data_IF_939726796625
#
_entry.id   IF_939726796625
#
_cell.length_a   1.000
_cell.length_b   1.000
_cell.length_c   1.000
_cell.angle_alpha   90.00
_cell.angle_beta   90.00
_cell.angle_gamma   90.00
#
_symmetry.space_group_name_H-M   'P 1'
#
loop_
_entity.id
_entity.type
_entity.pdbx_description
1 polymer ?
#
# COMPACT_ATOMS: atom_id res chain seq x y z
N UNK A 1 -1.71 25.61 18.88
CA UNK A 1 -1.82 24.44 17.56
C UNK A 1 -0.68 24.67 16.65
N UNK A 2 -0.01 23.05 16.72
CA UNK A 2 1.44 22.77 16.20
C UNK A 2 1.00 22.67 14.93
N UNK A 3 1.85 23.30 14.00
CA UNK A 3 1.08 23.28 12.64
C UNK A 3 1.57 22.08 11.62
N UNK A 4 0.71 21.50 10.96
CA UNK A 4 1.09 19.80 10.52
C UNK A 4 1.88 20.55 9.71
N UNK A 5 3.27 19.59 9.68
CA UNK A 5 4.46 19.84 9.12
C UNK A 5 3.80 19.19 7.55
N UNK A 6 3.92 19.48 5.80
CA UNK A 6 3.93 18.54 4.88
C UNK A 6 4.82 17.45 5.20
N UNK A 7 4.47 16.53 4.78
CA UNK A 7 5.55 15.44 4.16
C UNK A 7 5.35 15.19 3.25
N UNK A 8 6.14 14.88 2.00
CA UNK A 8 6.31 14.82 0.70
C UNK A 8 7.03 13.76 0.25
N UNK A 9 6.55 13.12 -0.73
CA UNK A 9 7.10 11.67 -1.00
C UNK A 9 8.37 12.47 -2.24
N UNK A 10 9.56 11.39 -2.32
CA UNK A 10 10.04 12.36 -3.49
C UNK A 10 11.43 10.90 -4.34
N UNK A 11 11.33 11.07 -5.38
CA UNK A 11 12.34 10.20 -5.70
C UNK A 11 13.84 10.02 -5.67
N UNK A 12 14.51 11.63 -5.58
CA UNK A 12 15.95 12.33 -5.05
C UNK A 12 16.53 11.55 -4.06
N UNK A 13 17.69 11.15 -3.78
CA UNK A 13 18.31 10.84 -2.45
C UNK A 13 18.44 11.67 -1.06
N UNK A 14 18.25 11.45 -0.44
CA UNK A 14 18.22 12.37 0.96
C UNK A 14 19.12 12.25 1.80
N UNK A 15 19.89 13.03 2.47
CA UNK A 15 21.19 13.17 2.96
C UNK A 15 21.21 14.58 3.60
N UNK A 16 22.29 15.15 4.76
CA UNK A 16 22.39 16.47 5.44
C UNK A 16 23.52 16.88 3.97
N UNK A 17 22.82 18.44 4.19
CA UNK A 17 23.43 19.31 3.24
C UNK A 17 22.98 18.92 2.16
N UNK A 18 22.27 17.98 1.30
CA UNK A 18 21.90 17.75 0.03
C UNK A 18 20.88 19.23 0.01
N UNK A 19 20.59 19.27 -1.32
CA UNK A 19 19.29 19.78 -2.22
C UNK A 19 18.42 19.19 -3.25
N UNK A 20 16.99 18.80 -2.83
CA UNK A 20 16.54 18.50 -3.16
C UNK A 20 15.44 19.78 -4.30
N UNK A 21 15.05 19.11 -5.34
CA UNK A 21 14.43 19.93 -6.48
C UNK A 21 13.29 19.47 -6.92
N UNK A 22 12.54 20.17 -6.13
CA UNK A 22 10.70 19.73 -6.21
C UNK A 22 10.22 20.28 -7.44
N UNK A 23 9.42 19.20 -8.48
CA UNK A 23 8.93 19.38 -9.56
C UNK A 23 7.84 20.28 -9.89
N UNK A 24 6.80 20.46 -11.03
CA UNK A 24 5.61 21.69 -10.95
C UNK A 24 4.62 20.87 -9.75
N UNK A 25 4.78 19.74 -9.87
CA UNK A 25 2.87 19.29 -8.74
C UNK A 25 3.39 19.42 -7.52
N UNK A 26 4.91 19.07 -7.27
CA UNK A 26 4.98 19.56 -5.56
C UNK A 26 5.00 21.74 -5.28
N UNK A 27 5.47 22.01 -6.39
CA UNK A 27 5.63 23.30 -6.55
C UNK A 27 3.93 24.16 -6.57
N UNK A 28 3.41 23.72 -6.64
CA UNK A 28 1.74 23.92 -7.25
C UNK A 28 1.25 23.29 -5.88
N UNK A 29 1.37 22.39 -5.29
CA UNK A 29 0.66 22.36 -3.83
C UNK A 29 1.52 23.20 -2.58
N UNK A 30 2.54 23.13 -2.45
CA UNK A 30 3.18 23.74 -1.32
C UNK A 30 2.75 25.59 -1.13
N UNK A 31 2.83 25.93 -2.70
CA UNK A 31 2.65 27.30 -3.03
C UNK A 31 1.38 27.89 -3.06
N UNK A 32 0.57 27.10 -3.44
CA UNK A 32 -0.83 27.53 -4.23
C UNK A 32 -1.77 26.76 -3.08
N UNK A 33 -2.01 25.61 -2.67
CA UNK A 33 -2.90 24.81 -1.74
C UNK A 33 -2.06 25.29 -0.91
N UNK A 34 -1.02 24.94 0.07
CA UNK A 34 -0.22 25.41 1.48
C UNK A 34 0.15 26.57 1.79
N UNK A 35 0.14 27.82 0.66
CA UNK A 35 0.55 29.16 0.53
C UNK A 35 1.77 29.18 1.41
N UNK A 36 2.71 28.43 0.95
CA UNK A 36 4.23 28.30 1.98
C UNK A 36 5.14 29.48 1.29
N UNK A 37 6.04 30.10 2.33
CA UNK A 37 6.64 30.98 2.27
C UNK A 37 8.60 30.17 2.25
N UNK A 38 9.24 30.75 1.56
CA UNK A 38 10.50 30.74 1.99
C UNK A 38 10.67 30.16 3.12
N UNK A 39 11.95 29.79 3.79
CA UNK A 39 12.03 29.21 5.38
C UNK A 39 11.12 28.50 6.03
N UNK A 40 9.78 28.41 5.36
CA UNK A 40 8.98 26.88 5.54
C UNK A 40 9.79 25.92 5.25
N UNK A 41 8.99 24.95 6.51
CA UNK A 41 9.75 23.95 7.69
C UNK A 41 8.58 22.29 6.44
N UNK A 42 9.34 21.57 6.07
CA UNK A 42 8.77 20.39 4.74
C UNK A 42 9.50 19.20 5.47
N UNK A 43 8.61 17.92 5.64
CA UNK A 43 9.51 16.75 5.68
C UNK A 43 9.45 16.35 4.24
N UNK A 44 10.48 15.40 3.58
CA UNK A 44 10.74 14.64 2.28
C UNK A 44 11.19 13.34 2.87
N UNK A 45 10.29 12.38 2.26
CA UNK A 45 11.05 10.82 2.47
C UNK A 45 11.34 10.07 0.85
N UNK A 46 11.48 9.50 0.92
CA UNK A 46 11.74 8.33 -0.64
C UNK A 46 11.92 6.73 -0.26
N UNK A 47 11.68 6.44 0.84
CA UNK A 47 11.23 4.87 1.18
C UNK A 47 12.88 3.95 1.16
N UNK A 48 13.81 4.95 1.22
CA UNK A 48 15.12 4.43 1.49
C UNK A 48 16.20 5.27 2.51
N UNK A 49 16.61 6.26 2.44
CA UNK A 49 16.94 7.03 3.16
C UNK A 49 16.08 8.02 4.41
N UNK A 50 14.83 7.58 4.90
CA UNK A 50 14.67 7.52 6.07
C UNK A 50 13.23 9.22 5.60
N UNK A 51 13.17 9.56 6.76
CA UNK A 51 12.00 10.83 6.98
C UNK A 51 13.24 12.27 7.36
N UNK A 52 13.41 13.67 6.44
CA UNK A 52 14.32 14.04 6.80
C UNK A 52 13.73 15.29 6.41
N UNK A 53 13.67 16.66 7.68
CA UNK A 53 13.58 17.83 7.75
C UNK A 53 14.27 18.82 7.06
N UNK A 54 13.71 19.50 6.42
CA UNK A 54 14.00 20.36 4.95
C UNK A 54 13.64 22.10 5.12
N UNK A 55 14.37 22.87 4.72
CA UNK A 55 13.65 24.23 4.47
C UNK A 55 13.40 24.65 3.25
N UNK A 56 12.37 25.17 3.04
CA UNK A 56 12.32 26.01 1.14
C UNK A 56 13.11 26.92 1.13
N UNK A 57 14.70 26.33 0.50
CA UNK A 57 15.08 27.93 0.17
C UNK A 57 14.54 28.52 -1.38
N UNK A 58 14.33 28.19 -1.90
CA UNK A 58 13.60 28.77 -3.05
C UNK A 58 12.30 28.36 -3.57
N UNK A 59 11.09 29.30 -4.21
CA UNK A 59 9.72 29.25 -4.60
C UNK A 59 9.95 29.63 -5.83
N UNK A 60 9.72 29.30 -6.85
CA UNK A 60 9.53 29.63 -8.54
C UNK A 60 8.37 29.12 -8.91
N UNK A 61 8.38 29.57 -9.82
CA UNK A 61 6.49 29.10 -10.66
C UNK A 61 6.44 27.80 -10.30
N UNK A 62 7.46 26.80 -11.50
CA UNK A 62 7.20 25.49 -11.48
C UNK A 62 8.54 24.88 -10.62
N UNK A 63 9.47 24.95 -9.81
CA UNK A 63 9.87 24.30 -9.02
C UNK A 63 10.01 25.30 -7.49
N UNK A 64 10.39 24.32 -6.95
CA UNK A 64 11.15 24.44 -5.36
C UNK A 64 12.15 23.98 -4.42
N UNK A 65 12.90 24.61 -4.24
CA UNK A 65 14.10 24.01 -3.77
C UNK A 65 13.69 23.48 -2.42
N UNK A 66 14.56 22.31 -1.56
CA UNK A 66 14.68 22.05 0.01
C UNK A 66 15.62 22.32 0.05
N UNK A 67 16.66 22.45 1.38
CA UNK A 67 17.64 22.56 1.50
C UNK A 67 17.70 21.14 2.67
N UNK A 68 18.35 20.55 2.61
CA UNK A 68 17.95 18.86 3.93
C UNK A 68 18.98 19.23 5.04
N UNK A 69 18.17 19.26 5.53
CA UNK A 69 18.78 20.02 7.84
C UNK A 69 19.04 18.79 8.24
N UNK A 70 18.28 17.71 8.89
CA UNK A 70 18.85 16.46 9.48
C UNK A 70 17.55 15.60 9.30
N UNK A 71 17.68 14.21 9.69
CA UNK A 71 17.12 13.04 9.50
C UNK A 71 16.51 13.11 11.16
N UNK A 72 15.13 12.91 10.67
CA UNK A 72 14.13 12.66 11.59
C UNK A 72 13.55 11.39 12.24
N UNK A 73 13.42 10.75 11.17
CA UNK A 73 13.44 9.03 11.49
C UNK A 73 14.23 8.51 10.41
N UNK A 74 15.16 7.04 10.91
CA UNK A 74 15.71 6.45 10.26
C UNK A 74 14.84 5.52 9.10
N UNK A 75 14.69 5.03 8.23
CA UNK A 75 14.08 4.26 7.26
C UNK A 75 13.73 3.01 8.06
N UNK A 76 12.46 3.18 8.16
CA UNK A 76 12.02 1.61 9.39
C UNK A 76 11.97 0.42 7.94
N UNK A 77 12.29 -0.98 8.38
CA UNK A 77 11.96 -2.35 7.40
C UNK A 77 10.50 -1.81 7.21
N UNK A 78 10.42 -2.25 6.14
CA UNK A 78 8.91 -2.17 5.63
C UNK A 78 8.03 -3.58 5.33
N UNK A 79 7.66 -4.03 6.49
CA UNK A 79 7.15 -5.06 6.37
C UNK A 79 5.54 -5.42 6.56
N UNK A 80 5.21 -6.09 5.26
CA UNK A 80 3.74 -5.94 5.29
C UNK A 80 3.64 -6.99 4.02
N UNK A 81 2.28 -7.29 3.71
CA UNK A 81 1.47 -8.42 2.90
C UNK A 81 1.47 -7.69 1.54
N UNK A 82 1.67 -8.62 0.33
CA UNK A 82 1.20 -8.41 -1.24
C UNK A 82 -0.28 -8.37 -0.99
N UNK A 83 -1.07 -7.63 -1.91
CA UNK A 83 -2.31 -7.50 -2.28
C UNK A 83 -2.33 -7.88 -3.88
N UNK A 84 -2.96 -9.26 -4.19
CA UNK A 84 -3.79 -9.56 -5.53
C UNK A 84 -4.88 -9.33 -5.76
N UNK A 85 -5.27 -8.14 -6.20
CA UNK A 85 -6.64 -7.69 -6.74
C UNK A 85 -7.28 -7.86 -8.01
N UNK A 86 -8.21 -8.38 -8.61
CA UNK A 86 -9.06 -8.12 -9.97
C UNK A 86 -9.21 -6.21 -9.72
N UNK A 87 -9.22 -5.81 -11.35
CA UNK A 87 -9.55 -4.10 -11.28
C UNK A 87 -10.71 -4.35 -11.42
N UNK A 88 -11.22 -3.28 -10.63
CA UNK A 88 -12.44 -2.67 -10.68
C UNK A 88 -12.64 -1.31 -11.07
N UNK A 89 -14.12 -0.65 -11.14
CA UNK A 89 -14.22 0.16 -11.58
C UNK A 89 -13.41 1.46 -10.81
N UNK A 90 -13.38 2.53 -11.44
CA UNK A 90 -12.13 3.90 -10.81
C UNK A 90 -12.41 3.69 -9.67
N UNK A 91 -13.32 4.50 -9.01
CA UNK A 91 -13.59 4.96 -7.82
C UNK A 91 -13.39 4.24 -6.73
N UNK A 92 -14.09 3.03 -6.71
CA UNK A 92 -13.48 1.87 -5.84
C UNK A 92 -12.06 1.66 -5.67
N UNK A 93 -11.47 1.34 -7.24
CA UNK A 93 -9.72 0.79 -6.98
C UNK A 93 -8.97 1.50 -6.41
N UNK A 94 -9.17 3.53 -6.36
CA UNK A 94 -8.67 4.34 -5.84
C UNK A 94 -8.98 4.06 -3.97
N UNK A 95 -9.94 4.08 -3.90
CA UNK A 95 -10.29 3.56 -2.46
C UNK A 95 -9.24 2.53 -2.13
N UNK A 96 -9.10 1.24 -2.76
CA UNK A 96 -8.74 0.01 -2.40
C UNK A 96 -7.31 0.89 -2.60
N UNK A 97 -6.49 0.92 -3.25
CA UNK A 97 -4.74 1.69 -3.19
C UNK A 97 -4.89 2.14 -2.05
N UNK A 98 -5.68 3.33 -1.96
CA UNK A 98 -5.54 4.18 -0.88
C UNK A 98 -5.39 3.72 0.47
N UNK A 99 -6.35 3.05 0.74
CA UNK A 99 -6.76 2.29 2.33
C UNK A 99 -5.77 1.00 2.28
N UNK A 100 -5.28 0.08 0.90
CA UNK A 100 -3.95 -0.99 1.45
C UNK A 100 -3.06 -0.47 1.51
N UNK A 101 -2.56 0.94 0.89
CA UNK A 101 -1.55 1.85 1.47
C UNK A 101 -1.25 2.26 3.15
N UNK A 102 -2.40 2.78 3.51
CA UNK A 102 -2.90 2.79 4.40
C UNK A 102 -2.67 1.53 5.80
N UNK A 103 -3.10 -0.01 4.99
CA UNK A 103 -3.19 -0.61 5.71
C UNK A 103 -1.99 -1.88 5.87
N UNK A 104 -0.85 -1.04 4.93
CA UNK A 104 0.69 -1.74 5.69
C UNK A 104 1.24 -2.44 3.80
N UNK A 105 0.00 -2.59 2.88
CA UNK A 105 0.64 -3.45 1.68
C UNK A 105 1.80 -3.02 1.54
N UNK A 106 2.56 -3.69 0.72
CA UNK A 106 3.98 -3.26 0.52
C UNK A 106 3.72 -3.20 -0.90
N UNK A 107 3.25 -4.82 -1.86
CA UNK A 107 3.18 -4.54 -2.97
C UNK A 107 1.73 -5.09 -3.53
N UNK A 108 1.44 -4.66 -4.93
CA UNK A 108 -0.15 -4.40 -5.49
C UNK A 108 -0.05 -4.85 -6.55
N UNK A 109 -0.27 -6.08 -6.77
CA UNK A 109 -0.69 -7.03 -8.36
C UNK A 109 -2.06 -6.97 -8.81
N UNK A 110 -2.80 -6.09 -9.54
CA UNK A 110 -3.85 -6.44 -10.33
C UNK A 110 -3.68 -7.58 -10.76
N UNK A 111 -4.62 -8.71 -11.08
CA UNK A 111 -4.80 -9.92 -11.28
C UNK A 111 -5.71 -9.65 -12.58
N UNK A 112 -5.79 -10.21 -13.61
CA UNK A 112 -6.94 -10.73 -14.32
C UNK A 112 -7.43 -12.02 -14.29
N UNK A 113 -8.59 -12.49 -13.83
CA UNK A 113 -9.63 -13.52 -13.69
C UNK A 113 -10.43 -13.52 -15.26
N UNK A 114 -11.32 -14.60 -15.22
CA UNK A 114 -12.27 -15.34 -15.98
C UNK A 114 -13.37 -13.57 -15.73
N UNK A 115 -14.09 -13.58 -14.76
CA UNK A 115 -14.90 -12.33 -14.57
C UNK A 115 -14.40 -10.92 -14.19
N UNK A 116 -13.17 -10.34 -14.51
CA UNK A 116 -12.32 -9.29 -14.41
C UNK A 116 -13.32 -8.32 -15.60
N UNK A 117 -13.84 -7.25 -14.85
CA UNK A 117 -14.21 -6.44 -16.15
C UNK A 117 -13.06 -5.46 -16.61
N UNK A 118 -13.66 -5.25 -18.16
CA UNK A 118 -12.48 -4.92 -19.07
C UNK A 118 -12.61 -3.22 -18.50
N UNK A 119 -11.53 -3.05 -17.76
CA UNK A 119 -11.14 -1.77 -16.97
C UNK A 119 -9.83 -1.64 -17.57
N UNK A 120 -9.82 0.00 -17.67
CA UNK A 120 -8.19 0.35 -17.70
C UNK A 120 -7.85 0.80 -16.30
N UNK A 121 -6.66 -0.20 -16.29
CA UNK A 121 -5.35 0.20 -15.40
C UNK A 121 -4.88 1.42 -15.49
N UNK A 122 -4.35 1.99 -14.49
CA UNK A 122 -3.35 3.24 -14.72
C UNK A 122 -2.59 2.87 -14.00
N UNK A 123 -1.12 2.34 -14.04
CA UNK A 123 0.12 2.64 -13.30
C UNK A 123 -0.04 3.61 -12.47
N UNK A 124 0.61 5.15 -12.90
CA UNK A 124 0.83 6.43 -12.65
C UNK A 124 -0.28 6.60 -11.80
N UNK A 125 -1.17 6.04 -11.99
CA UNK A 125 -2.38 7.19 -11.26
C UNK A 125 -2.81 6.47 -9.99
N UNK A 126 -2.30 5.55 -9.98
CA UNK A 126 -2.80 4.39 -8.74
C UNK A 126 -1.44 4.38 -7.92
N UNK A 127 -0.08 4.78 -8.30
CA UNK A 127 1.29 5.41 -8.09
C UNK A 127 1.01 6.77 -6.97
N UNK A 128 0.43 7.63 -7.66
CA UNK A 128 -0.04 8.85 -7.57
C UNK A 128 -0.95 8.75 -6.10
N UNK A 129 -1.79 7.85 -6.75
CA UNK A 129 -3.12 7.25 -5.00
C UNK A 129 -2.09 7.24 -3.90
N UNK A 130 -0.78 5.65 -3.94
CA UNK A 130 -0.53 5.45 -3.13
C UNK A 130 0.50 6.59 -2.12
N UNK A 131 0.99 7.32 -3.53
CA UNK A 131 1.84 8.14 -2.81
C UNK A 131 1.42 9.30 -1.85
N UNK A 132 0.23 9.76 -2.33
CA UNK A 132 -0.66 10.73 -1.49
C UNK A 132 -0.97 9.54 -0.20
N UNK A 133 -1.50 8.64 -0.49
CA UNK A 133 -1.72 7.82 0.95
C UNK A 133 -0.69 7.59 2.13
N UNK A 134 0.72 7.45 1.55
CA UNK A 134 1.43 7.09 2.31
C UNK A 134 1.78 8.54 2.77
N UNK A 135 2.42 9.90 2.21
CA UNK A 135 2.43 11.11 2.37
C UNK A 135 1.31 11.60 4.18
N UNK A 136 0.21 10.83 3.65
CA UNK A 136 -1.29 11.51 4.90
C UNK A 136 -0.90 10.41 6.00
N UNK A 137 -0.68 9.10 5.84
CA UNK A 137 -0.70 8.43 6.79
C UNK A 137 0.57 8.12 7.75
N UNK A 138 1.56 9.01 6.94
CA UNK A 138 3.19 9.19 7.58
C UNK A 138 3.61 7.42 7.32
N UNK A 139 3.61 6.62 6.33
CA UNK A 139 4.21 5.69 6.03
C UNK A 139 5.86 6.18 5.64
N UNK A 140 6.60 5.45 5.37
CA UNK A 140 8.03 5.98 5.33
C UNK A 140 8.34 5.74 3.58
N UNK A 141 7.63 4.59 2.88
CA UNK A 141 7.50 4.44 1.73
C UNK A 141 6.48 4.12 1.11
N UNK A 142 6.48 3.80 -0.38
CA UNK A 142 5.32 3.90 -1.16
C UNK A 142 4.66 2.35 -1.58
N UNK A 143 3.79 1.59 -1.90
CA UNK A 143 3.74 0.27 -2.28
C UNK A 143 3.91 -0.16 -3.69
N UNK A 144 5.27 -0.71 -4.01
CA UNK A 144 4.89 -1.44 -5.57
C UNK A 144 3.73 -1.60 -6.12
N UNK A 145 3.32 -1.23 -7.58
CA UNK A 145 2.56 -1.04 -8.66
C UNK A 145 2.84 -1.78 -9.41
N UNK A 146 2.46 -3.16 -9.74
CA UNK A 146 2.56 -3.92 -10.88
C UNK A 146 1.59 -3.81 -12.23
N UNK A 147 1.91 -3.62 -12.83
CA UNK A 147 1.36 -3.93 -14.15
C UNK A 147 -0.10 -5.32 -14.18
N UNK A 148 -1.17 -5.51 -14.54
CA UNK A 148 -2.01 -5.85 -14.55
C UNK A 148 -1.52 -7.49 -15.35
N UNK A 149 -1.56 -9.13 -14.98
CA UNK A 149 -1.28 -10.07 -15.20
C UNK A 149 -2.62 -10.94 -14.89
N UNK A 150 -2.53 -11.63 -16.14
CA UNK A 150 -3.65 -12.96 -16.11
C UNK A 150 -3.02 -13.61 -15.06
N UNK A 151 -4.06 -14.54 -13.80
CA UNK A 151 -3.63 -15.38 -12.77
C UNK A 151 -3.00 -16.20 -12.68
N UNK A 152 -3.50 -17.03 -14.00
CA UNK A 152 -2.36 -17.82 -14.44
C UNK A 152 -0.72 -17.59 -14.90
N UNK A 153 -0.53 -16.98 -15.30
CA UNK A 153 0.91 -16.11 -15.83
C UNK A 153 1.68 -16.09 -14.24
N UNK A 154 0.86 -15.22 -13.03
CA UNK A 154 1.05 -15.01 -11.77
C UNK A 154 1.34 -15.99 -11.21
N UNK A 155 0.33 -17.10 -10.64
CA UNK A 155 0.31 -18.85 -10.12
C UNK A 155 1.60 -19.35 -10.79
N UNK A 156 1.99 -19.31 -11.95
CA UNK A 156 3.13 -20.09 -12.63
C UNK A 156 4.54 -19.73 -12.33
N UNK A 157 4.75 -18.33 -11.68
CA UNK A 157 5.79 -17.70 -11.20
C UNK A 157 5.88 -17.42 -9.45
N UNK A 158 5.32 -18.23 -8.95
CA UNK A 158 4.74 -18.27 -7.35
C UNK A 158 6.07 -18.67 -6.99
N UNK A 159 6.76 -17.46 -5.89
CA UNK A 159 7.73 -17.57 -5.21
C UNK A 159 7.90 -18.71 -3.85
N UNK A 160 8.93 -19.41 -4.06
CA UNK A 160 9.09 -20.17 -3.04
C UNK A 160 8.67 -19.90 -1.83
N UNK A 161 7.93 -20.51 -0.69
CA UNK A 161 8.21 -19.92 0.72
C UNK A 161 6.65 -18.89 0.71
N UNK A 162 6.57 -18.28 -0.46
CA UNK A 162 5.29 -17.65 0.39
C UNK A 162 3.80 -18.06 0.17
N UNK A 163 3.19 -17.59 0.81
CA UNK A 163 1.30 -18.27 0.86
C UNK A 163 0.30 -16.83 0.69
N UNK A 164 -0.14 -18.26 -0.20
CA UNK A 164 -1.73 -16.99 -0.89
C UNK A 164 -2.98 -17.36 0.24
N UNK A 165 -2.94 -16.07 0.25
CA UNK A 165 -4.30 -15.79 1.99
C UNK A 165 -5.48 -15.77 0.46
N UNK A 166 -6.54 -16.90 0.03
CA UNK A 166 -7.16 -16.91 -0.63
C UNK A 166 -8.92 -16.47 0.14
N UNK A 167 -9.11 -15.22 -0.14
CA UNK A 167 -10.65 -14.62 0.25
C UNK A 167 -11.56 -15.01 -0.40
N UNK A 168 -12.81 -16.63 -0.08
CA UNK A 168 -13.59 -17.18 -1.48
C UNK A 168 -14.62 -16.89 -0.40
N UNK A 169 -15.27 -16.32 -1.93
CA UNK A 169 -16.83 -16.09 -1.59
C UNK A 169 -17.77 -17.24 -1.10
N UNK A 170 -17.10 -18.54 -1.59
CA UNK A 170 -17.89 -19.79 -1.38
C UNK A 170 -17.40 -20.53 -0.79
N UNK A 171 -18.11 -21.95 -0.42
CA UNK A 171 -17.53 -23.75 0.12
C UNK A 171 -17.04 -23.56 1.36
N UNK A 172 -17.05 -24.42 2.25
CA UNK A 172 -16.77 -24.90 3.70
C UNK A 172 -15.42 -24.30 3.70
N UNK A 173 -15.46 -22.71 4.08
CA UNK A 173 -14.31 -22.29 4.44
C UNK A 173 -14.34 -21.48 5.84
N UNK A 174 -13.00 -21.91 6.80
CA UNK A 174 -12.89 -21.48 7.98
C UNK A 174 -13.03 -20.02 8.11
N UNK A 175 -13.10 -19.23 9.32
CA UNK A 175 -12.97 -18.03 9.34
C UNK A 175 -11.81 -17.47 9.61
N UNK A 176 -11.19 -16.04 8.87
CA UNK A 176 -10.17 -15.92 8.56
C UNK A 176 -9.27 -15.60 9.79
N UNK A 177 -10.12 -15.07 10.71
CA UNK A 177 -9.32 -14.97 12.20
C UNK A 177 -8.83 -16.44 13.05
N UNK A 178 -9.73 -17.34 12.67
CA UNK A 178 -9.11 -18.52 13.21
C UNK A 178 -7.89 -19.31 12.17
N UNK A 179 -8.10 -18.82 11.14
CA UNK A 179 -6.99 -19.55 10.14
C UNK A 179 -5.32 -18.73 10.47
N UNK A 180 -5.71 -17.13 10.61
CA UNK A 180 -4.46 -16.41 10.72
C UNK A 180 -3.81 -16.69 12.08
N UNK A 181 -4.79 -17.18 13.08
CA UNK A 181 -3.94 -17.20 14.12
C UNK A 181 -3.46 -18.64 14.30
N UNK A 182 -3.47 -19.61 13.31
CA UNK A 182 -2.77 -20.54 13.18
C UNK A 182 -1.29 -20.44 12.73
N UNK A 183 -0.84 -19.48 11.90
CA UNK A 183 0.32 -18.87 11.99
C UNK A 183 0.98 -17.96 12.21
N UNK A 184 0.47 -17.64 13.37
CA UNK A 184 0.74 -16.16 14.63
C UNK A 184 2.55 -16.39 14.90
N UNK A 185 3.08 -17.85 15.44
CA UNK A 185 4.20 -18.31 15.58
C UNK A 185 5.31 -18.82 14.22
N UNK A 186 4.53 -18.80 13.56
CA UNK A 186 5.20 -19.49 11.98
C UNK A 186 5.19 -18.93 10.93
N UNK A 187 5.27 -17.78 10.47
CA UNK A 187 5.10 -16.94 9.71
C UNK A 187 5.70 -15.71 9.53
N UNK A 188 6.41 -15.20 8.40
CA UNK A 188 7.26 -13.71 8.77
C UNK A 188 6.24 -13.24 7.83
N UNK A 189 5.69 -11.70 7.84
CA UNK A 189 5.17 -11.22 7.23
C UNK A 189 5.15 -10.83 5.82
N UNK A 190 6.50 -10.79 5.21
CA UNK A 190 6.82 -10.57 3.82
C UNK A 190 6.30 -11.64 3.15
N UNK A 191 5.78 -13.04 4.10
CA UNK A 191 5.61 -14.34 2.93
C UNK A 191 4.29 -14.53 2.58
N UNK A 192 3.56 -13.22 2.84
CA UNK A 192 2.27 -13.49 2.44
C UNK A 192 1.52 -12.35 0.98
N UNK A 193 0.85 -13.01 0.20
CA UNK A 193 0.21 -12.43 -0.69
C UNK A 193 -1.15 -12.68 -0.50
N UNK A 194 -2.35 -11.39 0.04
CA UNK A 194 -3.89 -11.55 0.11
C UNK A 194 -4.51 -12.08 -1.62
N UNK A 195 -5.61 -12.57 -1.73
CA UNK A 195 -6.16 -12.59 -3.17
C UNK A 195 -7.68 -12.10 -2.85
N UNK A 196 -8.12 -10.98 -3.53
CA UNK A 196 -9.56 -10.74 -3.96
C UNK A 196 -9.82 -10.46 -4.98
N UNK A 197 -11.30 -11.54 -5.25
CA UNK A 197 -11.78 -11.60 -6.86
C UNK A 197 -12.39 -10.23 -6.93
N UNK A 198 -12.80 -10.68 -8.46
CA UNK A 198 -13.54 -9.50 -8.82
C UNK A 198 -14.96 -9.81 -8.30
N UNK A 199 -16.17 -8.54 -8.52
CA UNK A 199 -17.25 -8.54 -8.36
C UNK A 199 -18.32 -9.66 -8.53
N UNK A 200 -17.77 -10.43 -10.21
CA UNK A 200 -18.32 -11.97 -10.23
C UNK A 200 -18.04 -12.78 -9.30
N UNK A 201 -16.99 -13.00 -8.18
CA UNK A 201 -15.96 -14.02 -8.07
C UNK A 201 -15.40 -14.59 -9.05
N UNK A 202 -14.58 -15.71 -8.55
CA UNK A 202 -13.40 -16.37 -9.07
C UNK A 202 -14.34 -17.49 -9.91
N UNK A 203 -14.10 -17.93 -11.35
CA UNK A 203 -15.25 -19.44 -12.08
C UNK A 203 -14.47 -20.12 -11.39
N UNK A 204 -15.26 -20.94 -11.33
CA UNK A 204 -15.17 -23.06 -10.88
C UNK A 204 -14.11 -23.14 -11.22
N UNK A 205 -13.42 -23.05 -12.58
CA UNK A 205 -12.38 -23.45 -12.90
C UNK A 205 -11.22 -22.95 -12.04
N UNK A 206 -11.32 -21.20 -12.00
CA UNK A 206 -9.87 -20.45 -11.09
C UNK A 206 -9.99 -21.44 -9.27
N UNK A 207 -11.21 -21.30 -9.07
CA UNK A 207 -11.48 -21.69 -7.62
C UNK A 207 -11.20 -23.60 -7.20
N UNK A 208 -11.21 -24.00 -8.49
CA UNK A 208 -10.78 -25.46 -8.17
C UNK A 208 -9.31 -25.68 -8.49
N UNK A 209 -8.12 -24.60 -9.52
CA UNK A 209 -6.97 -24.77 -9.58
C UNK A 209 -6.50 -23.67 -8.22
N UNK A 210 -7.26 -22.41 -7.74
CA UNK A 210 -6.78 -22.20 -6.19
C UNK A 210 -6.70 -23.42 -5.39
N UNK A 211 -7.18 -24.19 -5.05
CA UNK A 211 -7.65 -24.78 -3.56
C UNK A 211 -6.92 -25.90 -3.41
N UNK A 212 -6.02 -26.51 -5.02
CA UNK A 212 -4.97 -27.60 -5.13
C UNK A 212 -4.38 -27.18 -5.33
N UNK A 213 -3.11 -25.70 -4.85
CA UNK A 213 -1.84 -25.38 -4.83
C UNK A 213 -2.07 -25.12 -3.81
N UNK A 214 -0.08 -26.19 -3.24
CA UNK A 214 0.03 -26.09 -1.68
C UNK A 214 0.06 -24.94 -1.34
N UNK A 215 0.70 -23.95 -1.59
CA UNK A 215 0.80 -22.62 -0.74
C UNK A 215 -0.50 -22.24 -1.11
N UNK A 216 -1.83 -22.23 -1.35
CA UNK A 216 -3.06 -21.91 -0.83
C UNK A 216 -3.61 -21.93 0.04
N UNK A 217 -4.48 -20.67 0.96
CA UNK A 217 -4.89 -20.82 2.13
C UNK A 217 -5.67 -20.40 2.01
N UNK A 218 -6.91 -21.03 1.72
CA UNK A 218 -8.82 -20.75 1.72
C UNK A 218 -9.09 -19.82 3.01
N UNK A 219 -10.01 -18.99 3.21
CA UNK A 219 -10.21 -18.13 4.34
C UNK A 219 -11.88 -17.59 4.36
N UNK A 220 -12.54 -17.44 5.22
CA UNK A 220 -14.29 -16.97 4.39
C UNK A 220 -14.44 -15.27 5.30
N UNK A 221 -14.66 -14.28 4.42
CA UNK A 221 -15.18 -13.05 5.09
C UNK A 221 -16.36 -13.22 5.98
N UNK A 222 -16.56 -14.21 6.25
CA UNK A 222 -18.45 -13.97 7.11
C UNK A 222 -19.51 -14.41 5.56
N UNK A 223 -20.48 -14.62 6.34
CA UNK A 223 -21.66 -15.01 5.66
C UNK A 223 -22.60 -13.52 4.48
N UNK A 224 -21.56 -12.68 4.55
CA UNK A 224 -22.49 -11.33 3.20
C UNK A 224 -21.31 -11.18 2.46
N UNK A 225 -21.51 -11.63 0.87
CA UNK A 225 -21.24 -11.09 -0.09
C UNK A 225 -20.58 -9.34 0.16
N UNK A 226 -19.22 -9.47 0.23
CA UNK A 226 -18.24 -8.15 0.19
C UNK A 226 -18.24 -7.86 -1.08
N UNK A 227 -18.00 -6.37 -1.34
CA UNK A 227 -17.60 -5.88 -2.48
C UNK A 227 -15.93 -6.02 -2.41
N UNK A 228 -15.34 -6.49 -3.93
CA UNK A 228 -13.91 -6.69 -4.35
C UNK A 228 -13.01 -5.60 -3.07
N UNK A 229 -13.45 -4.24 -2.71
CA UNK A 229 -12.24 -3.17 -2.09
C UNK A 229 -12.73 -3.37 -0.82
N UNK A 230 -13.73 -3.75 -0.27
CA UNK A 230 -14.43 -3.99 0.87
C UNK A 230 -13.76 -5.22 1.57
N UNK A 231 -13.44 -6.12 0.77
CA UNK A 231 -13.20 -7.72 1.23
C UNK A 231 -11.52 -7.49 1.11
N UNK A 232 -10.82 -6.54 0.33
CA UNK A 232 -9.20 -6.52 0.46
C UNK A 232 -9.25 -5.83 1.46
N UNK A 233 -9.98 -4.69 2.30
CA UNK A 233 -9.52 -3.78 3.31
C UNK A 233 -9.91 -4.67 4.36
N UNK A 234 -10.88 -5.94 4.21
CA UNK A 234 -11.05 -6.43 5.79
C UNK A 234 -10.37 -7.27 6.16
N UNK A 235 -9.67 -8.26 4.64
CA UNK A 235 -8.66 -9.10 4.68
C UNK A 235 -7.47 -8.35 5.43
N UNK A 236 -6.98 -7.35 4.87
CA UNK A 236 -5.47 -6.70 5.20
C UNK A 236 -5.62 -6.41 6.87
N UNK A 237 -6.94 -5.78 6.90
CA UNK A 237 -7.25 -5.21 8.58
C UNK A 237 -7.14 -6.51 9.45
N UNK A 238 -7.65 -7.89 9.25
CA UNK A 238 -7.67 -9.25 9.93
C UNK A 238 -6.16 -9.86 9.94
N UNK A 239 -5.37 -9.32 8.51
CA UNK A 239 -4.14 -10.16 8.58
C UNK A 239 -3.32 -9.22 9.52
N UNK A 240 -3.55 -7.80 9.58
CA UNK A 240 -2.54 -6.47 10.41
C UNK A 240 -2.73 -7.08 12.11
N UNK A 241 -4.09 -7.38 12.17
CA UNK A 241 -4.10 -7.90 13.46
C UNK A 241 -4.01 -8.95 14.15
N UNK A 242 -3.44 -10.08 13.57
CA UNK A 242 -3.10 -11.23 13.84
C UNK A 242 -1.36 -11.03 13.34
N UNK A 243 -1.13 -10.92 12.49
CA UNK A 243 -0.06 -11.05 11.68
C UNK A 243 0.76 -10.11 11.49
N UNK A 244 0.55 -9.27 11.77
CA UNK A 244 0.99 -7.99 11.18
C UNK A 244 1.37 -7.00 12.40
N UNK A 245 1.38 -5.22 11.95
CA UNK A 245 2.35 -4.44 13.07
C UNK A 245 1.45 -3.51 13.85
N UNK A 246 0.11 -4.28 13.88
CA UNK A 246 -1.18 -4.18 14.85
C UNK A 246 -0.95 -4.22 16.49
N UNK A 247 0.37 -5.36 16.63
CA UNK A 247 0.24 -5.62 18.48
C UNK A 247 1.13 -4.21 18.91
N UNK A 248 1.84 -3.55 17.92
CA UNK A 248 2.88 -2.43 18.25
C UNK A 248 2.10 -1.01 18.97
N UNK A 249 2.16 -1.36 19.96
CA UNK A 249 1.87 0.27 20.82
C UNK A 249 1.89 1.80 19.57
N UNK A 250 0.40 2.41 19.28
CA UNK A 250 1.41 3.48 18.86
C UNK A 250 2.68 4.22 18.99
N UNK A 251 3.39 4.84 18.35
CA UNK A 251 4.23 5.84 18.34
C UNK A 251 3.96 6.86 18.46
N UNK A 252 4.41 7.39 20.05
CA UNK A 252 3.71 9.26 20.91
C UNK A 252 4.40 9.88 19.82
N UNK A 253 3.56 10.61 18.73
CA UNK A 253 3.80 11.63 18.18
C UNK A 253 3.32 12.79 18.79
N UNK A 254 2.87 12.96 19.67
CA UNK A 254 2.73 13.60 20.83
C UNK A 254 3.30 14.83 21.18
N UNK A 255 4.32 14.80 20.98
CA UNK A 255 5.23 16.19 20.77
C UNK A 255 5.72 16.72 19.60
N UNK A 256 4.94 16.89 18.97
CA UNK A 256 5.51 17.79 17.97
C UNK A 256 4.19 18.85 17.84
#
# INVERSE_FOLDING_TARGET
MAKVQPRLFVEDSLGAGLNVNLGNSHAHYLKNVLRLKVAAEVSLFNGRDGEWHGKLNSIRRSRVVVDLVQMVYPQPDDVGPALMFAPVRRGPMEIMVQKATELGVTHLQPMITEFTDVVRFNVDRMRATAIEAAEQCGRMSVPLIEEPQPLNEILAQWPNGRRLLFAAESGSVRPISEVLWGFKDHSAPDQWTIAVGPVGGFSPAEHGLLRNLPFVVAVGLGPRLLKAETAALAALSCWQSVLGDWENRPIDRIHQ
#
